data_IF_121381551219
#
_entry.id   IF_121381551219
#
_cell.length_a   1.000
_cell.length_b   1.000
_cell.length_c   1.000
_cell.angle_alpha   90.00
_cell.angle_beta   90.00
_cell.angle_gamma   90.00
#
_symmetry.space_group_name_H-M   'P 1'
#
loop_
_entity.id
_entity.type
_entity.pdbx_description
1 polymer ?
#
# COMPACT_ATOMS: atom_id res chain seq x y z
N UNK A 1 3.45 -0.78 4.89
CA UNK A 1 2.52 -1.92 4.49
C UNK A 1 1.65 -2.84 5.32
N UNK A 2 0.48 -2.06 5.97
CA UNK A 2 -0.41 -2.74 6.30
C UNK A 2 -1.61 -2.89 5.50
N UNK A 3 -2.09 -4.02 5.73
CA UNK A 3 -2.96 -4.49 4.94
C UNK A 3 -4.59 -3.87 5.50
N UNK A 4 -4.92 -3.55 4.72
CA UNK A 4 -7.00 -3.06 5.17
C UNK A 4 -7.12 -3.74 6.25
N UNK A 5 -7.69 -2.92 7.12
CA UNK A 5 -8.60 -3.65 8.65
C UNK A 5 -8.98 -5.04 8.22
N UNK A 6 -9.77 -5.28 7.58
CA UNK A 6 -10.76 -6.34 6.80
C UNK A 6 -9.78 -7.13 6.99
N UNK A 7 -8.89 -7.53 6.01
CA UNK A 7 -7.78 -8.06 5.33
C UNK A 7 -7.05 -8.53 6.04
N UNK A 8 -6.76 -7.78 7.04
CA UNK A 8 -5.21 -8.51 8.25
C UNK A 8 -6.27 -8.99 9.13
N UNK A 9 -7.42 -9.20 9.59
CA UNK A 9 -8.45 -9.91 10.46
C UNK A 9 -8.47 -11.55 9.45
N UNK A 10 -8.66 -11.55 8.40
CA UNK A 10 -9.31 -12.83 7.46
C UNK A 10 -7.54 -13.26 7.47
N UNK A 11 -6.53 -13.00 7.61
CA UNK A 11 -5.47 -13.08 7.51
C UNK A 11 -4.72 -13.66 8.81
N UNK A 12 -4.49 -13.25 9.33
CA UNK A 12 -5.03 -13.65 11.30
C UNK A 12 -5.34 -14.61 11.64
N UNK A 13 -6.60 -14.79 11.42
CA UNK A 13 -7.67 -15.76 11.45
C UNK A 13 -7.38 -16.86 10.33
N UNK A 14 -6.92 -16.96 9.29
CA UNK A 14 -6.30 -17.99 8.10
C UNK A 14 -5.27 -18.80 8.49
N UNK A 15 -3.85 -17.26 9.33
CA UNK A 15 -2.79 -18.22 10.12
C UNK A 15 -2.99 -19.36 11.63
N UNK A 16 -4.21 -18.67 12.40
CA UNK A 16 -4.58 -19.26 13.58
C UNK A 16 -5.05 -20.61 13.08
N UNK A 17 -5.91 -20.60 12.17
CA UNK A 17 -6.29 -21.64 11.55
C UNK A 17 -6.02 -23.21 11.01
N UNK A 18 -4.52 -22.63 10.42
CA UNK A 18 -3.47 -23.60 9.83
C UNK A 18 -2.70 -23.87 11.31
N UNK A 19 -2.47 -22.80 12.07
CA UNK A 19 -1.44 -23.85 13.29
C UNK A 19 -2.29 -24.63 14.32
N UNK A 20 -4.16 -24.25 15.02
CA UNK A 20 -4.66 -25.12 14.96
C UNK A 20 -4.90 -26.25 14.59
N UNK A 21 -4.85 -27.00 13.10
CA UNK A 21 -5.09 -27.70 12.29
C UNK A 21 -3.44 -28.48 12.49
N UNK A 22 -2.51 -27.69 12.31
CA UNK A 22 -1.38 -28.45 12.48
C UNK A 22 -1.27 -28.77 13.85
N UNK A 23 -1.72 -28.40 15.02
CA UNK A 23 -1.27 -28.72 16.21
C UNK A 23 -2.23 -30.40 15.79
N UNK A 24 -3.48 -30.25 15.45
CA UNK A 24 -4.56 -31.57 15.75
C UNK A 24 -3.65 -32.82 14.69
N UNK A 25 -3.10 -32.51 13.56
CA UNK A 25 -2.10 -33.10 12.58
C UNK A 25 -1.13 -33.89 13.21
N UNK A 26 -0.21 -33.06 14.45
CA UNK A 26 0.86 -34.02 15.24
C UNK A 26 0.27 -34.62 16.18
N UNK A 27 -0.93 -34.18 17.06
CA UNK A 27 -1.71 -35.17 17.72
C UNK A 27 -2.24 -36.76 16.98
N UNK A 28 -2.67 -36.35 16.24
CA UNK A 28 -2.82 -37.82 14.78
C UNK A 28 -1.24 -38.48 14.84
N UNK A 29 -0.65 -37.78 14.26
CA UNK A 29 0.29 -38.75 14.13
C UNK A 29 1.10 -39.44 15.68
N UNK A 30 0.32 -38.91 17.00
CA UNK A 30 1.18 -39.90 17.97
C UNK A 30 0.22 -40.67 18.77
N UNK A 31 -0.66 -40.52 17.92
CA UNK A 31 -2.40 -41.64 18.53
C UNK A 31 -1.97 -42.71 17.41
N UNK A 32 -1.15 -42.19 15.96
CA UNK A 32 -1.13 -43.46 15.17
C UNK A 32 -0.28 -44.19 15.55
N UNK A 33 1.28 -43.31 16.20
CA UNK A 33 2.19 -44.39 16.71
C UNK A 33 1.92 -44.80 18.16
N UNK A 34 1.80 -44.06 18.89
CA UNK A 34 1.56 -44.85 20.63
C UNK A 34 0.47 -45.59 20.79
N UNK A 35 -0.61 -45.59 19.80
CA UNK A 35 -1.63 -45.93 20.53
C UNK A 35 -2.52 -45.33 21.35
N UNK A 36 -3.72 -44.83 20.89
CA UNK A 36 -4.44 -43.38 21.56
C UNK A 36 -6.04 -43.62 21.25
N UNK A 37 -6.68 -42.77 22.05
CA UNK A 37 -8.01 -42.32 21.67
C UNK A 37 -7.96 -41.30 21.05
N UNK A 38 -9.29 -41.00 19.65
CA UNK A 38 -9.44 -39.31 19.51
C UNK A 38 -10.65 -38.29 20.21
N UNK A 39 -10.71 -38.85 21.33
CA UNK A 39 -11.43 -37.98 22.30
C UNK A 39 -10.84 -36.34 22.50
N UNK A 40 -9.39 -36.25 22.50
CA UNK A 40 -8.71 -35.06 22.60
C UNK A 40 -8.75 -34.43 21.60
N UNK A 41 -8.48 -35.00 20.42
CA UNK A 41 -8.65 -34.45 18.51
C UNK A 41 -9.97 -34.03 18.64
N UNK A 42 -11.07 -34.27 19.10
CA UNK A 42 -12.63 -34.15 18.78
C UNK A 42 -13.22 -33.21 19.41
N UNK A 43 -12.24 -33.27 21.21
CA UNK A 43 -12.65 -32.16 21.35
C UNK A 43 -12.09 -30.81 21.45
N UNK A 44 -10.80 -31.00 20.81
CA UNK A 44 -10.01 -29.58 20.24
C UNK A 44 -10.88 -29.16 18.81
N UNK A 45 -11.22 -30.10 18.10
CA UNK A 45 -12.08 -29.67 16.90
C UNK A 45 -13.45 -29.40 16.86
N UNK A 46 -14.16 -29.66 18.36
CA UNK A 46 -15.70 -29.01 18.43
C UNK A 46 -15.32 -27.83 19.13
N UNK A 47 -13.88 -26.97 19.32
CA UNK A 47 -13.92 -26.10 20.34
C UNK A 47 -13.49 -24.89 18.95
N UNK A 48 -12.65 -25.27 17.78
CA UNK A 48 -12.10 -25.07 16.76
C UNK A 48 -13.29 -24.57 15.47
N UNK A 49 -14.58 -25.41 15.50
CA UNK A 49 -15.59 -25.13 14.63
C UNK A 49 -16.35 -24.17 15.32
N UNK A 50 -16.85 -23.90 16.79
CA UNK A 50 -17.41 -23.05 17.14
C UNK A 50 -17.03 -21.97 16.79
N UNK A 51 -15.50 -21.65 17.05
CA UNK A 51 -14.73 -20.35 16.77
C UNK A 51 -14.94 -20.06 15.33
N UNK A 52 -14.52 -20.60 14.37
CA UNK A 52 -14.56 -20.86 12.80
C UNK A 52 -15.83 -20.74 12.06
N UNK A 53 -16.76 -21.20 12.45
CA UNK A 53 -17.94 -21.88 11.71
C UNK A 53 -18.43 -20.28 11.51
N UNK A 54 -18.91 -19.36 12.71
CA UNK A 54 -19.64 -18.34 12.14
C UNK A 54 -18.78 -17.15 11.42
N UNK A 55 -17.81 -17.50 11.06
CA UNK A 55 -16.37 -16.54 10.95
C UNK A 55 -15.81 -17.06 9.20
N UNK A 56 -16.16 -17.89 9.08
CA UNK A 56 -15.96 -19.19 7.83
C UNK A 56 -16.63 -20.40 7.86
N UNK A 57 -17.52 -20.15 7.30
CA UNK A 57 -18.38 -21.95 6.94
C UNK A 57 -18.32 -22.73 6.32
N UNK A 58 -17.12 -22.80 4.90
CA UNK A 58 -16.23 -23.68 4.54
C UNK A 58 -15.35 -24.40 5.35
N UNK A 59 -14.88 -23.55 5.86
CA UNK A 59 -13.58 -24.48 7.10
C UNK A 59 -14.37 -24.87 8.46
N UNK A 60 -15.91 -24.48 8.94
CA UNK A 60 -16.43 -25.10 9.69
C UNK A 60 -17.00 -26.21 9.13
N UNK A 61 -17.49 -26.29 8.37
CA UNK A 61 -18.23 -27.47 7.40
C UNK A 61 -16.97 -28.96 6.93
N UNK A 62 -15.88 -28.51 6.85
CA UNK A 62 -14.62 -29.11 6.63
C UNK A 62 -14.26 -30.02 7.71
N UNK A 63 -13.86 -29.07 8.43
CA UNK A 63 -13.47 -29.76 9.98
C UNK A 63 -15.02 -30.80 10.93
N UNK A 64 -15.96 -30.01 10.72
CA UNK A 64 -17.41 -30.62 11.45
C UNK A 64 -17.09 -32.50 10.64
N UNK A 65 -16.72 -32.55 9.36
CA UNK A 65 -16.81 -33.53 8.78
C UNK A 65 -15.74 -34.14 9.37
N UNK A 66 -14.46 -33.65 9.17
CA UNK A 66 -13.36 -34.31 9.96
C UNK A 66 -13.89 -35.21 11.61
N UNK A 67 -14.77 -34.24 12.08
CA UNK A 67 -14.96 -34.87 13.32
C UNK A 67 -15.57 -35.49 13.65
N UNK A 68 -16.66 -36.13 12.67
CA UNK A 68 -17.81 -37.00 11.71
C UNK A 68 -17.08 -38.54 11.61
N UNK A 69 -15.48 -38.43 11.32
CA UNK A 69 -14.87 -39.23 10.76
C UNK A 69 -14.33 -39.85 11.60
N UNK A 70 -13.28 -38.95 12.50
CA UNK A 70 -12.92 -39.34 13.66
C UNK A 70 -14.13 -40.54 15.11
N UNK A 71 -14.92 -39.25 14.89
CA UNK A 71 -15.68 -40.13 15.89
C UNK A 71 -16.05 -41.82 15.16
N UNK A 72 -16.59 -41.36 13.94
CA UNK A 72 -17.34 -42.51 13.66
C UNK A 72 -15.89 -44.17 13.01
N UNK A 73 -14.80 -43.33 13.06
CA UNK A 73 -13.49 -44.21 13.30
C UNK A 73 -13.56 -44.35 11.85
N UNK A 74 -14.14 -43.66 11.10
CA UNK A 74 -14.01 -44.43 9.60
C UNK A 74 -13.84 -43.14 8.69
N UNK A 75 -13.05 -43.05 7.46
CA UNK A 75 -12.64 -42.16 6.23
C UNK A 75 -11.37 -41.31 7.02
N UNK A 76 -11.13 -40.99 5.73
CA UNK A 76 -9.46 -39.89 5.42
C UNK A 76 -9.31 -38.62 6.03
N UNK A 77 -10.05 -38.84 7.77
CA UNK A 77 -10.08 -36.80 8.36
C UNK A 77 -8.90 -36.05 8.26
N UNK A 78 -7.87 -37.13 8.56
CA UNK A 78 -6.33 -36.50 8.24
C UNK A 78 -6.33 -35.77 7.43
N UNK A 79 -6.64 -36.64 5.83
CA UNK A 79 -6.08 -36.17 4.89
C UNK A 79 -7.21 -34.87 4.64
N UNK A 80 -7.83 -34.40 4.85
CA UNK A 80 -9.01 -33.27 4.98
C UNK A 80 -8.27 -32.53 5.29
N UNK A 81 -8.03 -32.48 6.57
CA UNK A 81 -7.01 -31.49 7.79
C UNK A 81 -5.77 -31.08 6.78
N UNK A 82 -4.65 -32.01 6.03
CA UNK A 82 -3.80 -31.46 5.74
C UNK A 82 -4.50 -30.78 4.37
N UNK A 83 -5.48 -31.81 3.49
CA UNK A 83 -6.00 -30.50 2.56
C UNK A 83 -6.66 -29.48 2.94
N UNK A 84 -6.87 -28.91 4.07
CA UNK A 84 -7.27 -27.65 4.35
C UNK A 84 -6.34 -26.82 4.67
N UNK A 85 -5.27 -27.14 5.69
CA UNK A 85 -3.81 -26.58 5.59
C UNK A 85 -3.39 -26.03 4.80
N UNK A 86 -3.22 -26.52 3.26
CA UNK A 86 -2.88 -27.05 2.11
C UNK A 86 -3.48 -25.19 1.40
N UNK A 87 -5.00 -25.64 1.54
CA UNK A 87 -6.19 -24.44 0.80
C UNK A 87 -5.98 -23.26 1.84
N UNK A 88 -5.60 -23.04 2.75
CA UNK A 88 -5.32 -21.96 3.46
C UNK A 88 -3.80 -21.02 3.25
N UNK A 89 -3.11 -21.82 3.42
CA UNK A 89 -1.60 -21.29 2.75
C UNK A 89 -1.39 -20.65 1.88
N UNK A 90 -2.11 -21.47 0.40
CA UNK A 90 -2.13 -20.59 -0.52
C UNK A 90 -3.00 -19.32 -1.01
N UNK A 91 -4.05 -19.43 -0.14
CA UNK A 91 -5.52 -18.45 0.35
C UNK A 91 -4.29 -17.28 1.26
N UNK A 92 -3.46 -18.10 2.14
CA UNK A 92 -2.83 -16.60 2.69
C UNK A 92 -1.48 -15.99 1.79
N UNK A 93 -0.88 -16.99 0.48
CA UNK A 93 0.19 -16.66 0.10
C UNK A 93 -0.64 -15.49 -1.06
N UNK A 94 -1.55 -15.88 -1.45
CA UNK A 94 -2.38 -15.31 -2.87
C UNK A 94 -2.32 -13.85 -2.15
N UNK A 95 -2.99 -13.74 -0.47
CA UNK A 95 -2.94 -12.34 -0.06
C UNK A 95 -1.90 -11.53 0.48
N UNK A 96 -1.24 -12.12 0.57
CA UNK A 96 0.45 -11.46 1.02
C UNK A 96 1.01 -10.88 -0.18
N UNK A 97 0.85 -11.78 -1.46
CA UNK A 97 1.69 -11.33 -2.51
C UNK A 97 0.38 -10.01 -3.25
N UNK A 98 -0.54 -10.16 -3.39
CA UNK A 98 -1.13 -8.68 -3.74
C UNK A 98 -1.19 -7.87 -2.85
N UNK A 99 -1.14 -8.14 -1.42
CA UNK A 99 -0.52 -6.96 -0.55
C UNK A 99 0.47 -5.99 -1.07
N UNK A 100 1.56 -6.93 -1.21
CA UNK A 100 3.01 -6.50 -1.70
C UNK A 100 3.00 -5.75 -3.20
N UNK A 101 2.18 -6.44 -4.26
CA UNK A 101 1.87 -5.92 -5.21
C UNK A 101 1.47 -4.63 -5.50
N UNK A 102 0.42 -4.57 -4.64
CA UNK A 102 -0.20 -2.70 -4.42
C UNK A 102 0.37 -2.01 -3.23
N UNK A 103 1.48 -2.36 -2.48
CA UNK A 103 1.90 -1.38 -1.70
C UNK A 103 2.80 -0.62 -2.93
N UNK A 104 3.69 -2.10 -3.60
CA UNK A 104 4.78 -1.33 -4.66
C UNK A 104 4.26 -0.53 -5.83
N UNK A 105 2.75 -0.63 -6.32
CA UNK A 105 2.28 0.15 -7.58
C UNK A 105 1.67 1.22 -6.43
N UNK A 106 1.49 1.64 -5.05
CA UNK A 106 0.84 2.98 -4.35
C UNK A 106 2.51 3.74 -4.52
N UNK A 107 3.49 2.55 -3.96
CA UNK A 107 4.66 3.38 -3.97
C UNK A 107 5.37 4.21 -5.69
N UNK A 108 5.41 3.63 -6.59
CA UNK A 108 5.59 3.93 -7.62
C UNK A 108 4.30 5.21 -7.80
N UNK A 109 3.06 4.96 -7.64
CA UNK A 109 2.18 6.22 -8.04
C UNK A 109 2.52 7.72 -7.15
N UNK A 110 3.28 7.23 -5.61
CA UNK A 110 3.31 8.55 -5.09
C UNK A 110 5.28 8.98 -5.40
N UNK A 111 6.05 8.27 -5.76
CA UNK A 111 7.21 8.76 -6.63
C UNK A 111 6.94 9.22 -7.86
N UNK A 112 5.88 9.07 -8.61
CA UNK A 112 5.78 9.57 -10.01
C UNK A 112 4.79 11.18 -9.42
N UNK A 113 3.96 11.11 -8.74
CA UNK A 113 3.64 12.48 -8.44
C UNK A 113 4.44 13.52 -7.49
N UNK A 114 5.63 12.70 -6.68
CA UNK A 114 6.73 13.82 -6.17
C UNK A 114 7.50 14.37 -7.15
N UNK A 115 7.88 13.56 -8.37
CA UNK A 115 8.63 14.01 -9.75
C UNK A 115 7.72 15.02 -10.37
N UNK A 116 6.14 14.87 -10.33
CA UNK A 116 5.93 15.42 -11.26
C UNK A 116 5.63 17.02 -10.41
N UNK A 117 5.11 17.18 -8.83
CA UNK A 117 5.24 18.34 -8.49
C UNK A 117 6.54 18.65 -8.28
N UNK A 118 7.96 18.32 -8.20
CA UNK A 118 9.06 18.62 -8.47
C UNK A 118 9.47 19.49 -9.52
N UNK A 119 8.68 19.07 -10.75
CA UNK A 119 9.33 19.62 -11.79
C UNK A 119 8.32 20.66 -12.30
N UNK A 120 6.50 20.99 -11.55
CA UNK A 120 6.16 22.02 -11.34
C UNK A 120 6.51 22.76 -10.65
N UNK A 121 7.01 22.80 -9.77
CA UNK A 121 7.83 23.72 -8.77
C UNK A 121 9.23 24.27 -8.96
N UNK A 122 10.35 23.53 -9.75
CA UNK A 122 11.11 24.29 -10.57
C UNK A 122 10.77 25.08 -12.08
N UNK A 123 9.67 24.56 -12.11
CA UNK A 123 9.30 25.95 -13.73
C UNK A 123 8.93 27.09 -13.03
N UNK A 124 7.86 27.16 -12.07
CA UNK A 124 7.32 28.05 -10.86
C UNK A 124 8.20 29.14 -10.76
N UNK A 125 9.67 28.26 -10.23
CA UNK A 125 10.77 29.19 -9.95
C UNK A 125 11.21 30.35 -11.12
N UNK A 126 11.22 29.09 -11.84
CA UNK A 126 12.06 29.85 -13.45
C UNK A 126 11.82 31.04 -14.07
N UNK A 127 10.20 30.55 -13.97
CA UNK A 127 8.92 31.87 -14.48
C UNK A 127 9.07 33.20 -13.57
N UNK A 128 9.21 33.06 -12.27
CA UNK A 128 9.44 33.59 -11.35
C UNK A 128 10.12 34.46 -11.46
N UNK A 129 11.25 33.92 -11.59
CA UNK A 129 13.15 34.48 -12.00
C UNK A 129 12.83 35.62 -13.25
N UNK A 130 12.49 35.00 -14.05
CA UNK A 130 12.35 35.27 -15.24
C UNK A 130 11.34 37.15 -15.56
N UNK A 131 10.47 36.73 -14.68
CA UNK A 131 9.80 37.86 -14.64
C UNK A 131 10.43 39.02 -13.63
N UNK A 132 11.00 38.54 -12.72
CA UNK A 132 11.89 39.87 -11.61
C UNK A 132 13.24 40.31 -12.76
N UNK A 133 13.91 39.48 -13.63
CA UNK A 133 14.67 39.90 -14.75
C UNK A 133 14.62 40.98 -15.16
N UNK A 134 12.62 40.65 -16.20
CA UNK A 134 12.77 41.22 -16.84
C UNK A 134 12.13 42.40 -16.66
N UNK A 135 11.51 42.52 -15.63
CA UNK A 135 10.92 43.77 -14.54
C UNK A 135 11.96 44.58 -14.51
N UNK A 136 13.39 44.24 -13.77
CA UNK A 136 14.89 44.56 -13.47
C UNK A 136 15.45 45.47 -15.12
N UNK A 137 15.47 44.55 -16.16
CA UNK A 137 15.55 45.17 -17.51
C UNK A 137 14.78 46.45 -18.06
N UNK A 138 13.48 46.02 -18.02
CA UNK A 138 12.58 47.50 -18.33
C UNK A 138 12.33 48.89 -17.72
N UNK A 139 13.18 48.17 -16.11
CA UNK A 139 13.18 49.59 -15.55
C UNK A 139 14.35 50.53 -15.70
N UNK A 140 15.43 49.58 -15.92
CA UNK A 140 16.85 49.91 -16.37
C UNK A 140 16.88 50.93 -17.49
N UNK A 141 15.99 50.09 -18.50
CA UNK A 141 16.00 50.91 -19.93
C UNK A 141 15.44 51.86 -19.86
N UNK A 142 14.02 52.12 -18.94
CA UNK A 142 13.21 53.52 -18.59
C UNK A 142 14.18 54.48 -18.28
N UNK A 143 15.18 54.19 -17.24
CA UNK A 143 16.03 54.90 -16.94
C UNK A 143 16.92 55.31 -17.46
N UNK A 144 17.80 54.41 -18.08
CA UNK A 144 18.53 55.33 -19.66
C UNK A 144 17.61 56.15 -20.58
N UNK A 145 16.17 56.00 -20.66
CA UNK A 145 15.69 56.74 -21.74
C UNK A 145 15.38 58.17 -21.53
N UNK A 146 15.12 58.10 -20.38
CA UNK A 146 14.80 59.18 -18.91
C UNK A 146 16.26 60.25 -18.70
N UNK A 147 17.31 59.36 -19.21
CA UNK A 147 18.86 59.98 -19.12
C UNK A 147 19.23 60.28 -20.28
N UNK A 148 19.23 60.17 -21.30
CA UNK A 148 18.85 60.65 -22.62
C UNK A 148 17.87 62.12 -23.17
N UNK A 149 17.08 61.72 -22.31
CA UNK A 149 15.85 63.07 -22.65
C UNK A 149 16.35 64.26 -22.44
N UNK A 150 16.66 63.73 -21.02
CA UNK A 150 17.29 64.81 -20.02
C UNK A 150 18.78 65.48 -20.42
N UNK A 151 19.39 64.61 -21.20
CA UNK A 151 20.93 65.01 -21.79
C UNK A 151 20.34 65.61 -23.35
N UNK A 152 19.08 65.22 -24.09
CA UNK A 152 18.86 65.96 -25.21
C UNK A 152 18.08 67.12 -24.86
N UNK A 153 17.60 67.67 -23.72
CA UNK A 153 17.08 69.06 -23.40
C UNK A 153 17.76 70.18 -22.57
N UNK A 154 18.86 69.58 -22.35
CA UNK A 154 20.22 70.30 -21.64
C UNK A 154 20.63 70.63 -22.88
N UNK A 155 20.91 70.12 -24.12
CA UNK A 155 21.59 70.34 -25.15
C UNK A 155 20.87 71.64 -26.05
N UNK A 156 19.50 70.73 -26.23
CA UNK A 156 18.48 72.37 -26.86
C UNK A 156 18.55 73.33 -26.08
N UNK A 157 18.63 73.34 -24.42
CA UNK A 157 18.78 74.67 -23.93
C UNK A 157 19.96 75.87 -23.79
N UNK A 158 21.08 75.15 -24.16
CA UNK A 158 22.38 74.83 -24.48
C UNK A 158 22.38 75.77 -25.77
N UNK A 159 21.61 75.70 -26.62
CA UNK A 159 21.31 76.18 -28.42
C UNK A 159 21.35 77.44 -28.37
N UNK A 160 22.71 78.52 -28.41
CA UNK A 160 22.49 79.60 -28.61
C UNK A 160 21.10 80.21 -29.51
N UNK A 161 20.54 81.29 -28.62
CA UNK A 161 19.20 82.08 -29.30
C UNK A 161 20.57 83.44 -30.43
N UNK A 162 20.85 82.69 -31.62
CA UNK A 162 21.14 83.33 -32.16
C UNK A 162 19.98 83.60 -33.71
N UNK A 163 20.13 84.58 -33.83
CA UNK A 163 18.88 85.28 -34.94
C UNK A 163 17.36 85.03 -34.94
N UNK A 164 16.48 85.75 -34.28
CA UNK A 164 15.22 86.31 -34.15
C UNK A 164 15.65 88.15 -34.09
N UNK A 165 15.95 88.68 -34.86
CA UNK A 165 15.94 90.40 -35.10
C UNK A 165 14.24 90.28 -36.34
#
# INVERSE_FOLDING_TARGET
>A
NTLPSSDRFRVERGLKLVQEIQALLEKAKSVDTNGGDNADMCAHLTTLIDWIKPLDAYAGDKLSQVLTMLVSKRGPGVAVLKQLVRDYTKLLYAKHVKAVEKAAADLKKREMESALESKRVARERIESEAERTLKAQLQAAKKRDRARERKRQKMASNLPKRFMA
#
